data_IF_389953703052
#
_entry.id   IF_389953703052
#
_cell.length_a   1.000
_cell.length_b   1.000
_cell.length_c   1.000
_cell.angle_alpha   90.00
_cell.angle_beta   90.00
_cell.angle_gamma   90.00
#
_symmetry.space_group_name_H-M   'P 1'
#
loop_
_entity.id
_entity.type
_entity.pdbx_description
1 polymer ?
#
# COMPACT_ATOMS: atom_id res chain seq x y z
N UNK A 1 0.17 12.21 -19.11
CA UNK A 1 -0.10 12.92 -18.06
C UNK A 1 0.17 12.08 -16.60
N UNK A 2 0.64 12.30 -15.68
CA UNK A 2 0.62 11.26 -14.23
C UNK A 2 -0.20 11.84 -13.07
N UNK A 3 -0.86 10.51 -12.63
CA UNK A 3 -1.45 10.13 -12.01
C UNK A 3 -1.31 9.57 -10.44
N UNK A 4 -1.24 9.91 -8.68
CA UNK A 4 -1.17 9.52 -8.12
C UNK A 4 -2.08 8.67 -7.80
N UNK A 5 -2.07 7.10 -7.23
CA UNK A 5 -3.49 5.95 -6.76
C UNK A 5 -2.43 5.70 -5.44
N UNK A 6 -3.80 5.60 -4.51
CA UNK A 6 -3.17 5.25 -3.16
C UNK A 6 -4.05 3.77 -2.94
N UNK A 7 -3.87 3.07 -1.91
CA UNK A 7 -3.75 1.61 -2.62
C UNK A 7 -4.12 1.58 -0.90
N UNK A 8 -5.60 0.92 0.12
CA UNK A 8 -6.11 1.12 1.59
C UNK A 8 -6.15 -0.83 1.43
N UNK A 9 -5.60 -1.81 2.00
CA UNK A 9 -6.01 -2.82 2.43
C UNK A 9 -7.07 -3.07 3.42
N UNK A 10 -8.36 -2.94 2.62
CA UNK A 10 -9.72 -3.51 3.90
C UNK A 10 -9.22 -4.77 4.35
N UNK A 11 -8.91 -5.64 3.64
CA UNK A 11 -8.57 -7.34 4.06
C UNK A 11 -7.50 -7.56 3.91
N UNK A 12 -6.60 -8.26 4.50
CA UNK A 12 -4.87 -8.79 4.54
C UNK A 12 -4.80 -9.58 3.14
N UNK A 13 -4.29 -8.87 2.51
CA UNK A 13 -3.76 -8.81 1.10
C UNK A 13 -2.56 -10.15 0.67
N UNK A 14 -2.45 -10.73 -0.40
CA UNK A 14 -1.26 -12.03 -0.58
C UNK A 14 -1.00 -11.32 -2.04
N UNK A 15 -0.32 -10.63 -2.07
CA UNK A 15 0.14 -9.97 -3.99
C UNK A 15 1.54 -11.47 -3.83
N UNK A 16 1.45 -12.20 -3.52
CA UNK A 16 2.36 -13.62 -3.85
C UNK A 16 3.94 -13.38 -4.66
N UNK A 17 5.10 -13.90 -4.59
CA UNK A 17 6.10 -13.85 -5.34
C UNK A 17 6.36 -15.26 -5.40
N UNK A 18 5.67 -16.25 -5.46
CA UNK A 18 6.06 -17.50 -5.89
C UNK A 18 6.64 -18.24 -4.47
N UNK A 19 6.63 -19.96 -4.48
CA UNK A 19 7.20 -20.34 -3.77
C UNK A 19 8.74 -20.28 -3.21
N UNK A 20 8.77 -20.34 -2.14
CA UNK A 20 9.95 -19.85 -1.43
C UNK A 20 10.36 -21.23 -0.64
N UNK A 21 12.03 -21.34 -0.61
CA UNK A 21 12.62 -22.38 0.30
C UNK A 21 13.26 -21.64 1.54
N UNK A 22 12.22 -21.13 2.26
CA UNK A 22 12.06 -19.80 3.09
C UNK A 22 11.53 -20.46 4.70
N UNK A 23 11.48 -19.88 5.76
CA UNK A 23 10.86 -19.57 6.86
C UNK A 23 8.90 -19.63 6.49
N UNK A 24 8.52 -19.03 4.89
CA UNK A 24 7.55 -18.85 5.18
C UNK A 24 7.23 -19.74 3.36
N UNK A 25 5.76 -20.63 3.31
CA UNK A 25 6.34 -21.39 2.41
C UNK A 25 5.71 -20.73 0.44
N UNK A 26 4.87 -19.52 1.31
CA UNK A 26 4.09 -18.82 -0.04
C UNK A 26 4.14 -17.02 0.85
N UNK A 27 5.75 -16.61 0.60
CA UNK A 27 5.70 -14.95 1.16
C UNK A 27 4.71 -13.91 -0.13
N UNK A 28 4.55 -12.87 0.92
CA UNK A 28 4.49 -11.67 -0.10
C UNK A 28 5.62 -11.17 -0.96
N UNK A 29 5.44 -10.44 -2.33
CA UNK A 29 6.28 -9.45 -2.71
C UNK A 29 6.68 -8.31 -2.48
N UNK A 30 8.22 -8.60 -2.15
CA UNK A 30 8.74 -7.51 -1.45
C UNK A 30 10.06 -6.88 -2.21
N UNK A 31 10.15 -5.68 -2.31
CA UNK A 31 11.54 -5.21 -2.96
C UNK A 31 12.90 -5.23 -2.68
N UNK A 32 13.61 -5.85 -3.54
CA UNK A 32 14.81 -6.72 -3.15
C UNK A 32 15.60 -5.70 -2.61
N UNK A 33 15.68 -4.67 -2.41
CA UNK A 33 16.82 -3.72 -2.20
C UNK A 33 16.66 -3.23 -0.56
N UNK A 34 15.21 -3.42 -0.08
CA UNK A 34 15.07 -2.90 1.33
C UNK A 34 14.27 -4.08 1.95
N UNK A 35 13.45 -5.40 1.18
CA UNK A 35 13.08 -6.27 1.43
C UNK A 35 11.37 -5.40 2.48
N UNK A 36 11.15 -3.99 1.40
CA UNK A 36 9.35 -3.55 2.02
C UNK A 36 8.26 -4.08 1.15
N UNK A 37 7.29 -4.32 1.64
CA UNK A 37 6.08 -5.46 1.15
C UNK A 37 6.00 -4.04 -0.10
N UNK A 38 6.23 -5.15 -1.36
CA UNK A 38 5.30 -4.13 -2.59
C UNK A 38 4.02 -5.19 -3.29
N UNK A 39 3.53 -4.34 -4.69
CA UNK A 39 2.83 -5.14 -5.57
C UNK A 39 3.32 -4.50 -6.65
N UNK A 40 3.37 -6.02 -7.51
CA UNK A 40 4.03 -5.81 -8.87
C UNK A 40 3.13 -4.98 -10.09
N UNK A 41 3.52 -4.18 -10.50
CA UNK A 41 3.07 -3.21 -11.63
C UNK A 41 1.61 -4.52 -12.33
N UNK A 42 2.70 -5.56 -12.64
CA UNK A 42 1.55 -6.35 -13.85
C UNK A 42 0.65 -7.11 -12.74
N UNK A 43 0.41 -6.89 -11.77
CA UNK A 43 -0.79 -7.76 -10.35
C UNK A 43 -1.64 -7.13 -10.53
N UNK A 44 -1.47 -5.38 -10.55
CA UNK A 44 -2.18 -4.57 -10.38
C UNK A 44 -2.88 -3.88 -11.59
N UNK A 45 -2.11 -4.15 -12.68
CA UNK A 45 -2.90 -4.06 -14.17
C UNK A 45 -3.54 -5.02 -14.70
N UNK A 46 -3.34 -6.25 -14.50
CA UNK A 46 -4.45 -7.22 -14.06
C UNK A 46 -5.64 -7.28 -13.75
N UNK A 47 -5.43 -6.89 -11.88
CA UNK A 47 -6.73 -7.09 -11.36
C UNK A 47 -7.90 -5.56 -12.05
N UNK A 48 -7.09 -4.60 -12.34
CA UNK A 48 -8.01 -3.48 -12.66
C UNK A 48 -8.68 -3.77 -14.38
N UNK A 49 -7.36 -4.78 -15.03
CA UNK A 49 -8.28 -4.87 -16.49
C UNK A 49 -9.44 -6.30 -16.40
N UNK A 50 -8.84 -6.65 -14.94
CA UNK A 50 -10.47 -8.16 -15.44
C UNK A 50 -11.49 -7.44 -14.55
N UNK A 51 -11.09 -6.36 -13.76
CA UNK A 51 -12.71 -5.55 -13.17
C UNK A 51 -12.85 -4.64 -14.17
N UNK A 52 -12.18 -3.84 -15.36
CA UNK A 52 -12.89 -3.00 -16.35
C UNK A 52 -14.16 -3.82 -17.43
N UNK A 53 -13.19 -5.14 -17.43
CA UNK A 53 -13.77 -6.49 -18.55
C UNK A 53 -15.44 -7.15 -17.55
N UNK A 54 -15.33 -7.04 -16.10
CA UNK A 54 -16.35 -7.25 -15.75
C UNK A 54 -18.12 -6.20 -15.59
N UNK A 55 -17.30 -5.02 -15.43
CA UNK A 55 -18.22 -3.84 -15.46
C UNK A 55 -18.54 -2.92 -16.99
N UNK A 56 -17.53 -2.99 -17.91
CA UNK A 56 -17.59 -2.18 -19.16
C UNK A 56 -17.36 -3.60 -20.45
N UNK A 57 -18.20 -3.15 -21.35
CA UNK A 57 -18.72 -4.74 -22.59
C UNK A 57 -17.79 -3.88 -23.90
N UNK A 58 -17.43 -2.37 -23.79
CA UNK A 58 -16.29 -1.93 -24.77
C UNK A 58 -15.17 -2.63 -24.69
N UNK A 59 -14.85 -3.86 -25.20
CA UNK A 59 -13.37 -4.42 -25.24
C UNK A 59 -12.33 -3.82 -25.97
N UNK A 60 -12.75 -2.46 -27.56
CA UNK A 60 -11.89 -1.82 -27.88
C UNK A 60 -11.42 -0.75 -26.55
N UNK A 61 -12.85 -0.24 -26.07
CA UNK A 61 -11.77 0.85 -25.21
C UNK A 61 -11.07 0.21 -24.42
N UNK A 62 -11.53 -1.19 -23.18
CA UNK A 62 -10.56 -1.60 -22.61
C UNK A 62 -9.02 -2.30 -23.03
N UNK A 63 -8.75 -2.42 -24.33
CA UNK A 63 -7.87 -3.03 -24.89
C UNK A 63 -6.92 -1.46 -25.29
N UNK A 64 -7.58 -0.58 -25.83
CA UNK A 64 -6.63 0.70 -25.86
C UNK A 64 -6.40 0.99 -24.34
N UNK A 65 -6.37 0.69 -23.42
CA UNK A 65 -6.27 1.20 -21.92
C UNK A 65 -5.30 0.04 -21.33
N UNK A 66 -5.34 -1.15 -21.63
CA UNK A 66 -4.74 -1.49 -21.29
C UNK A 66 -3.52 -2.89 -22.11
N UNK A 67 -3.68 -2.85 -23.50
CA UNK A 67 -3.29 -3.52 -24.81
C UNK A 67 -4.16 -4.17 -24.99
N UNK A 68 -3.85 -5.18 -26.20
CA UNK A 68 -5.21 -6.12 -27.12
C UNK A 68 -4.34 -7.51 -25.94
N UNK A 69 -4.97 -8.79 -25.71
CA UNK A 69 -4.74 -9.60 -25.16
C UNK A 69 -3.56 -10.38 -26.82
N UNK A 70 -2.60 -11.18 -26.53
CA UNK A 70 -1.64 -11.81 -27.42
C UNK A 70 -2.78 -12.86 -27.84
N UNK A 71 -2.69 -12.03 -29.01
CA UNK A 71 -2.94 -13.88 -29.85
C UNK A 71 -1.99 -14.54 -30.53
N UNK A 72 -1.68 -15.50 -30.61
CA UNK A 72 -0.77 -16.50 -30.68
C UNK A 72 0.07 -16.22 -32.50
N UNK A 73 -0.74 -15.45 -32.78
CA UNK A 73 -0.56 -15.02 -34.69
C UNK A 73 -0.61 -13.78 -34.82
N UNK A 74 -0.85 -13.02 -34.00
CA UNK A 74 -0.90 -10.92 -34.71
C UNK A 74 0.49 -10.56 -34.59
N UNK A 75 1.09 -10.16 -35.10
CA UNK A 75 2.70 -9.19 -35.31
C UNK A 75 2.45 -7.57 -34.71
N UNK A 76 0.87 -7.63 -34.79
CA UNK A 76 0.58 -5.82 -34.78
C UNK A 76 0.28 -6.07 -32.79
N UNK A 77 0.81 -5.82 -31.94
CA UNK A 77 0.75 -5.69 -30.41
C UNK A 77 0.84 -4.35 -30.53
N UNK A 78 -0.28 -4.05 -30.33
CA UNK A 78 -0.75 -2.18 -29.97
C UNK A 78 -0.53 -2.40 -28.22
N UNK A 79 0.28 -0.98 -28.21
CA UNK A 79 0.72 -1.17 -26.54
C UNK A 79 -0.44 -0.58 -25.99
N UNK A 80 -0.66 -1.26 -24.83
CA UNK A 80 -1.67 -0.37 -23.57
C UNK A 80 -1.39 1.47 -23.55
N UNK A 81 -2.25 2.43 -23.52
CA UNK A 81 -1.95 3.78 -23.37
C UNK A 81 -1.92 4.15 -22.04
N UNK A 82 -2.40 3.02 -20.79
CA UNK A 82 -2.10 3.06 -19.55
C UNK A 82 -1.06 2.01 -18.48
N UNK A 83 -0.01 3.03 -18.23
CA UNK A 83 1.07 2.73 -18.06
C UNK A 83 1.48 2.77 -16.30
N UNK A 84 1.24 1.47 -15.16
CA UNK A 84 0.73 1.04 -14.37
C UNK A 84 2.53 1.43 -13.33
N UNK A 85 2.80 1.91 -12.18
CA UNK A 85 3.79 1.93 -11.38
C UNK A 85 3.75 0.47 -10.37
N UNK A 86 4.71 0.37 -10.01
CA UNK A 86 4.42 -1.02 -9.39
C UNK A 86 4.09 -0.09 -7.73
N UNK A 87 3.21 -0.84 -6.76
CA UNK A 87 2.70 0.17 -5.91
C UNK A 87 3.86 -0.82 -4.22
N UNK A 88 4.06 0.76 -3.85
CA UNK A 88 5.38 1.15 -2.68
C UNK A 88 4.49 1.29 -1.57
N UNK A 89 5.23 0.70 -0.68
CA UNK A 89 4.62 0.79 1.14
C UNK A 89 4.67 2.59 1.36
N UNK A 90 4.07 2.84 1.78
CA UNK A 90 3.79 4.16 2.73
C UNK A 90 3.77 4.14 4.01
N UNK A 91 2.35 3.81 4.27
CA UNK A 91 1.77 3.53 5.74
C UNK A 91 1.81 2.09 6.12
N UNK A 92 2.67 1.05 7.08
CA UNK A 92 2.18 0.03 7.76
C UNK A 92 1.69 0.08 8.87
N UNK A 93 0.44 -0.50 9.62
CA UNK A 93 -0.54 -0.43 10.85
C UNK A 93 0.45 -1.11 11.35
N UNK A 94 0.81 -0.80 12.63
CA UNK A 94 1.58 -1.89 13.54
C UNK A 94 0.81 -1.74 15.22
N UNK A 95 0.07 -2.71 16.07
CA UNK A 95 -0.36 -2.77 17.18
C UNK A 95 -0.05 -1.80 18.03
N UNK A 96 -0.86 -1.00 18.60
CA UNK A 96 -0.29 0.03 19.41
C UNK A 96 -0.94 -0.23 20.67
N UNK A 97 0.04 -0.06 22.12
CA UNK A 97 -0.75 0.23 23.02
C UNK A 97 -1.83 0.70 23.82
N UNK A 98 -2.17 1.88 23.04
CA UNK A 98 -3.08 2.76 22.89
C UNK A 98 -3.69 2.85 21.35
N UNK A 99 -4.87 3.40 21.30
CA UNK A 99 -5.60 3.56 19.85
C UNK A 99 -5.61 2.61 18.63
N UNK A 100 -5.09 1.60 19.47
CA UNK A 100 -5.66 0.04 18.62
C UNK A 100 -3.76 -0.13 17.83
N UNK A 101 -3.92 0.55 17.21
CA UNK A 101 -2.52 0.64 16.10
C UNK A 101 -2.24 1.78 15.60
N UNK A 102 -1.12 2.37 15.21
CA UNK A 102 -0.24 3.51 14.62
C UNK A 102 0.11 3.03 13.08
N UNK A 103 -0.10 3.66 12.35
CA UNK A 103 0.49 3.74 11.02
C UNK A 103 1.61 4.28 11.48
N UNK A 104 2.45 3.36 10.70
CA UNK A 104 4.34 3.53 10.73
C UNK A 104 4.45 4.01 9.62
N UNK A 105 5.60 4.82 9.45
CA UNK A 105 6.56 4.79 8.14
C UNK A 105 7.74 5.42 8.72
N UNK A 106 8.73 5.95 7.66
CA UNK A 106 10.02 6.26 7.52
C UNK A 106 10.66 7.55 7.04
N UNK A 107 11.77 8.33 7.02
CA UNK A 107 12.26 9.38 6.42
C UNK A 107 12.51 8.37 4.79
N UNK A 108 13.03 7.56 4.46
CA UNK A 108 13.20 6.91 3.27
C UNK A 108 12.00 6.84 2.48
N UNK A 109 10.82 6.13 3.03
CA UNK A 109 9.75 6.15 2.47
C UNK A 109 8.80 7.32 2.40
N UNK A 110 8.79 8.48 2.90
CA UNK A 110 8.41 9.80 3.02
C UNK A 110 8.94 10.56 1.67
N UNK A 111 10.49 10.28 1.59
CA UNK A 111 11.42 11.38 1.06
C UNK A 111 11.00 10.93 -0.43
N UNK A 112 10.99 9.29 -0.80
CA UNK A 112 10.89 8.37 -2.08
C UNK A 112 9.23 9.14 -2.25
N UNK A 113 8.12 9.25 -1.28
CA UNK A 113 6.69 9.47 -2.05
C UNK A 113 6.78 10.99 -2.20
N UNK A 114 7.02 11.62 -1.61
CA UNK A 114 7.70 13.26 -2.01
C UNK A 114 7.99 13.32 -2.92
N UNK A 115 9.21 13.01 -3.02
CA UNK A 115 10.19 13.07 -4.44
C UNK A 115 9.24 12.00 -5.67
N UNK A 116 8.67 11.53 -5.44
CA UNK A 116 7.42 10.93 -7.26
C UNK A 116 6.18 11.83 -6.86
N UNK A 117 6.06 11.99 -6.16
CA UNK A 117 3.89 12.42 -6.13
C UNK A 117 3.81 13.60 -5.72
N UNK A 118 4.76 14.92 -4.69
CA UNK A 118 4.47 15.92 -4.41
C UNK A 118 5.43 16.72 -5.37
N UNK A 119 4.25 17.91 -6.02
CA UNK A 119 5.10 19.20 -6.94
C UNK A 119 5.71 19.71 -6.13
N UNK A 120 6.96 20.31 -6.97
CA UNK A 120 8.10 20.92 -6.44
C UNK A 120 7.77 21.93 -5.61
N UNK A 121 6.53 22.84 -5.59
CA UNK A 121 6.41 24.01 -4.93
C UNK A 121 6.13 23.44 -3.69
N UNK A 122 5.69 22.24 -2.95
CA UNK A 122 5.16 21.86 -2.16
C UNK A 122 5.95 21.06 -1.42
N UNK A 123 7.13 20.97 -1.89
CA UNK A 123 8.13 19.79 -0.40
C UNK A 123 9.01 20.42 0.38
N UNK A 124 8.74 21.97 0.45
CA UNK A 124 9.17 22.32 1.65
C UNK A 124 9.47 22.26 2.58
N UNK A 125 7.80 22.10 3.26
CA UNK A 125 6.91 21.55 4.41
C UNK A 125 7.70 20.09 4.64
N UNK A 126 7.62 19.37 3.66
CA UNK A 126 8.46 18.02 4.16
C UNK A 126 9.63 17.81 4.05
N UNK A 127 10.58 18.82 3.09
CA UNK A 127 11.98 18.66 3.76
C UNK A 127 12.27 19.31 5.13
N UNK A 128 11.46 19.40 6.17
CA UNK A 128 11.40 19.64 7.26
C UNK A 128 11.34 18.49 7.67
N UNK A 129 10.25 18.10 7.41
CA UNK A 129 9.60 16.30 8.15
C UNK A 129 10.81 15.47 8.12
N UNK A 130 11.80 15.18 6.72
CA UNK A 130 12.31 14.64 6.45
C UNK A 130 14.21 14.38 7.09
N UNK A 131 14.19 16.12 7.41
CA UNK A 131 15.69 16.61 8.07
C UNK A 131 15.38 15.89 9.40
N UNK A 132 14.20 16.38 10.14
CA UNK A 132 14.27 15.50 11.55
C UNK A 132 13.74 14.21 11.30
N UNK A 133 13.50 13.51 10.96
CA UNK A 133 13.00 12.04 10.92
C UNK A 133 14.61 11.04 10.22
N UNK A 134 16.06 12.11 9.47
CA UNK A 134 16.73 11.32 9.81
C UNK A 134 17.89 11.55 10.94
N UNK A 135 17.84 12.68 11.85
CA UNK A 135 18.18 12.76 12.67
C UNK A 135 17.59 11.99 14.26
N UNK A 136 16.42 10.96 13.70
CA UNK A 136 16.07 9.80 14.60
C UNK A 136 16.97 9.00 14.78
N UNK A 137 17.02 8.86 16.59
CA UNK A 137 17.34 7.35 17.20
C UNK A 137 16.32 6.45 16.96
N UNK A 138 16.84 5.31 16.91
CA UNK A 138 15.75 3.88 16.68
C UNK A 138 14.53 4.06 18.70
N UNK A 139 15.11 4.65 19.58
CA UNK A 139 14.37 5.23 20.60
C UNK A 139 13.55 6.16 20.56
N UNK A 140 13.53 6.99 19.31
CA UNK A 140 12.40 8.12 19.30
C UNK A 140 11.45 8.08 18.23
N UNK A 141 10.87 8.88 17.87
CA UNK A 141 9.70 8.58 16.67
C UNK A 141 9.22 10.21 16.42
N UNK A 142 8.58 10.85 15.80
CA UNK A 142 7.64 11.49 15.23
C UNK A 142 6.18 11.40 15.54
N UNK A 143 5.37 12.47 15.85
CA UNK A 143 3.98 12.25 15.50
C UNK A 143 3.55 13.59 14.53
N UNK A 144 2.67 13.61 14.16
CA UNK A 144 1.82 14.64 13.49
C UNK A 144 1.34 15.05 13.85
N UNK A 145 0.68 15.01 15.03
CA UNK A 145 -0.21 15.93 15.20
C UNK A 145 -0.30 15.75 16.77
N UNK A 146 -0.29 16.45 17.88
CA UNK A 146 -0.38 16.51 19.34
C UNK A 146 -1.16 16.37 20.02
N UNK A 147 -2.43 15.95 19.21
CA UNK A 147 -3.78 15.50 20.15
C UNK A 147 -3.82 13.40 19.55
N UNK A 148 -2.73 13.10 19.20
CA UNK A 148 -2.44 11.61 18.89
C UNK A 148 -3.22 10.78 19.71
N UNK A 149 -4.08 9.86 18.75
CA UNK A 149 -4.82 8.85 20.30
C UNK A 149 -3.87 7.86 20.64
N UNK A 150 -2.68 7.40 19.68
CA UNK A 150 -1.85 6.50 20.21
C UNK A 150 -0.49 6.65 20.95
N UNK A 151 -0.74 8.02 22.10
CA UNK A 151 0.00 8.21 23.33
C UNK A 151 -0.51 7.53 24.35
N UNK A 152 0.64 7.10 25.12
CA UNK A 152 0.57 6.49 26.07
C UNK A 152 0.51 7.00 27.64
N UNK A 153 1.29 8.48 27.37
CA UNK A 153 2.42 8.88 28.59
C UNK A 153 2.43 10.16 28.14
N UNK A 154 2.00 11.38 28.68
CA UNK A 154 2.13 12.38 28.21
C UNK A 154 3.19 13.50 29.39
N UNK A 155 4.19 13.69 28.78
CA UNK A 155 5.17 14.68 29.85
C UNK A 155 5.57 16.41 29.41
N UNK A 156 4.54 17.52 30.14
CA UNK A 156 5.09 18.25 29.50
C UNK A 156 5.03 18.49 27.70
N UNK A 157 6.29 18.32 27.03
CA UNK A 157 6.60 18.35 25.56
C UNK A 157 7.00 17.08 24.76
N UNK A 158 6.76 16.11 25.72
CA UNK A 158 7.51 14.90 25.31
C UNK A 158 5.98 13.73 25.60
N UNK A 159 5.91 12.97 24.63
CA UNK A 159 5.18 11.96 24.62
C UNK A 159 5.58 10.57 24.73
N UNK A 160 5.20 9.47 25.12
CA UNK A 160 5.62 7.86 25.23
C UNK A 160 4.49 6.88 23.99
N UNK A 161 4.80 6.76 22.87
CA UNK A 161 4.22 5.81 22.01
C UNK A 161 5.11 3.99 22.36
N UNK A 162 4.11 3.20 22.42
CA UNK A 162 4.25 1.75 22.59
C UNK A 162 3.29 1.33 21.37
N UNK A 163 4.44 0.99 20.39
CA UNK A 163 4.44 -0.31 19.73
C UNK A 163 4.80 -1.33 19.58
N UNK A 164 4.18 -3.20 20.11
CA UNK A 164 4.34 -4.05 19.87
C UNK A 164 5.60 -4.05 21.67
N UNK A 165 6.64 -5.01 21.42
CA UNK A 165 8.00 -4.67 22.16
C UNK A 165 8.52 -3.03 22.55
N UNK A 166 8.29 -2.64 21.33
CA UNK A 166 9.05 -0.76 21.35
C UNK A 166 8.30 0.30 21.69
N UNK A 167 9.51 0.87 22.54
CA UNK A 167 8.43 2.25 23.30
C UNK A 167 9.30 3.24 22.73
N UNK A 168 9.24 3.98 22.34
CA UNK A 168 9.79 5.62 21.69
C UNK A 168 9.07 6.56 22.67
N UNK A 169 10.56 7.56 22.72
CA UNK A 169 10.05 8.77 23.43
C UNK A 169 9.33 9.55 21.70
N UNK A 170 8.22 10.39 22.07
CA UNK A 170 7.75 10.94 20.61
C UNK A 170 7.86 12.40 20.79
N UNK A 171 8.60 13.36 20.05
CA UNK A 171 8.57 14.40 19.31
C UNK A 171 7.01 14.71 18.59
N UNK A 172 6.80 16.11 18.84
CA UNK A 172 5.40 16.67 18.18
C UNK A 172 6.06 17.02 16.45
N UNK A 173 5.40 16.88 15.45
CA UNK A 173 5.58 17.99 14.13
C UNK A 173 4.26 18.06 13.89
N UNK A 174 3.46 19.24 14.18
CA UNK A 174 2.12 19.65 13.79
C UNK A 174 2.33 20.10 12.38
N UNK A 175 1.76 18.81 11.13
CA UNK A 175 1.68 19.18 9.56
C UNK A 175 0.33 19.34 9.29
N UNK A 176 -0.13 20.58 9.00
CA UNK A 176 -1.50 21.16 8.94
C UNK A 176 -2.51 20.44 7.49
N UNK A 177 -1.63 19.90 6.74
CA UNK A 177 -2.07 19.37 5.22
C UNK A 177 -2.07 18.03 5.51
N UNK A 178 -2.69 17.23 6.64
CA UNK A 178 -2.55 16.16 6.94
C UNK A 178 -4.55 15.43 6.78
N UNK A 179 -4.62 14.54 6.18
CA UNK A 179 -6.45 14.68 6.88
C UNK A 179 -6.58 14.21 8.26
N UNK A 180 -6.93 14.95 9.04
CA UNK A 180 -7.47 14.05 10.74
C UNK A 180 -7.46 12.97 10.82
N UNK A 181 -7.81 12.00 10.28
CA UNK A 181 -7.46 10.43 10.37
C UNK A 181 -6.24 10.55 10.94
N UNK A 182 -5.46 10.59 9.76
CA UNK A 182 -3.57 10.45 9.48
C UNK A 182 -3.14 11.20 10.24
N UNK A 183 -3.21 12.09 11.24
CA UNK A 183 -2.70 13.22 12.16
C UNK A 183 -2.52 12.20 13.38
N UNK A 184 -3.87 11.70 13.57
CA UNK A 184 -4.07 11.19 15.07
C UNK A 184 -3.27 9.93 15.56
N UNK A 185 -2.69 8.97 14.22
CA UNK A 185 -2.14 7.54 14.28
C UNK A 185 -0.69 7.57 13.41
N UNK A 186 -0.62 8.24 12.74
CA UNK A 186 0.58 7.95 12.14
C UNK A 186 1.87 8.94 12.86
N UNK A 187 3.10 7.44 12.98
CA UNK A 187 4.16 7.76 13.69
C UNK A 187 5.19 7.76 12.91
N UNK A 188 6.32 7.96 12.92
CA UNK A 188 7.42 8.17 11.71
C UNK A 188 8.33 7.73 12.66
N UNK A 189 9.32 6.48 12.27
CA UNK A 189 10.50 6.27 12.76
C UNK A 189 11.43 5.83 12.32
N UNK A 190 12.52 5.35 12.74
CA UNK A 190 13.68 5.52 12.19
C UNK A 190 13.60 4.09 10.70
N UNK A 191 14.64 4.49 9.83
CA UNK A 191 14.52 3.51 8.63
C UNK A 191 14.46 2.21 9.03
N UNK A 192 15.64 1.77 10.02
CA UNK A 192 15.82 0.53 10.49
C UNK A 192 14.85 0.17 10.96
N UNK A 193 13.88 0.69 12.09
CA UNK A 193 12.66 0.40 12.66
C UNK A 193 11.86 -0.10 11.93
N UNK A 194 11.47 0.74 11.12
CA UNK A 194 10.42 0.56 9.91
C UNK A 194 10.89 -0.95 8.91
N UNK A 195 11.79 -0.99 8.91
CA UNK A 195 12.09 -2.04 8.16
C UNK A 195 11.84 -3.65 8.45
N UNK A 196 12.41 -3.16 10.13
CA UNK A 196 11.98 -4.18 10.96
C UNK A 196 10.76 -4.31 11.26
N UNK A 197 9.91 -3.61 11.17
CA UNK A 197 7.97 -3.77 11.24
C UNK A 197 7.54 -4.28 9.54
N UNK A 198 8.04 -3.95 8.76
CA UNK A 198 8.02 -4.24 7.14
C UNK A 198 7.81 -5.69 7.27
N UNK A 199 9.21 -6.76 7.81
CA UNK A 199 9.19 -7.65 8.07
C UNK A 199 9.02 -9.12 9.19
N UNK A 200 8.37 -8.39 10.64
CA UNK A 200 7.81 -8.90 11.40
C UNK A 200 6.65 -8.53 11.37
N UNK A 201 5.73 -7.34 11.29
CA UNK A 201 4.42 -7.09 11.33
C UNK A 201 3.53 -7.80 9.99
N UNK A 202 3.66 -8.45 9.35
CA UNK A 202 2.97 -9.23 8.29
C UNK A 202 2.42 -10.54 9.04
N UNK A 203 1.25 -11.08 8.53
CA UNK A 203 0.15 -11.65 8.86
C UNK A 203 0.86 -13.24 8.28
N UNK A 204 1.38 -14.14 9.36
CA UNK A 204 1.88 -15.55 9.15
C UNK A 204 0.80 -16.90 8.91
N UNK A 205 0.03 -16.92 8.41
CA UNK A 205 -1.21 -18.06 8.72
C UNK A 205 -0.62 -19.35 8.11
N UNK A 206 -0.80 -20.06 8.79
CA UNK A 206 -0.69 -21.91 8.62
C UNK A 206 -1.45 -22.14 8.49
N UNK A 207 -1.73 -22.88 7.34
CA UNK A 207 -3.45 -23.38 6.81
C UNK A 207 -3.03 -25.31 6.35
N UNK A 208 -4.16 -25.60 6.18
CA UNK A 208 -4.02 -26.52 6.45
C UNK A 208 -4.76 -27.59 4.87
N UNK A 209 -4.79 -28.85 4.69
CA UNK A 209 -5.88 -29.51 3.74
C UNK A 209 -5.84 -30.40 4.91
N UNK A 210 -7.74 -30.48 4.81
CA UNK A 210 -8.29 -31.75 5.56
C UNK A 210 -9.09 -33.08 4.38
N UNK A 211 -8.83 -34.49 4.55
CA UNK A 211 -9.44 -34.97 3.60
C UNK A 211 -10.33 -35.01 4.05
N UNK A 212 -11.45 -36.35 3.77
CA UNK A 212 -12.36 -36.76 3.54
C UNK A 212 -12.68 -37.75 4.81
N UNK A 213 -11.27 -38.13 5.34
CA UNK A 213 -11.29 -38.66 6.94
C UNK A 213 -11.11 -37.91 8.15
N UNK A 214 -11.33 -36.17 7.73
CA UNK A 214 -11.34 -35.49 8.86
C UNK A 214 -10.24 -34.96 9.06
N UNK A 215 -8.40 -36.06 8.74
CA UNK A 215 -7.62 -35.76 9.22
C UNK A 215 -6.90 -34.88 8.12
N UNK A 216 -5.75 -34.11 8.16
CA UNK A 216 -4.89 -33.72 7.40
C UNK A 216 -4.30 -34.16 6.55
N UNK A 217 -4.09 -34.11 5.40
CA UNK A 217 -3.90 -34.86 4.06
C UNK A 217 -1.91 -34.94 4.24
N UNK A 218 -1.60 -35.77 3.88
CA UNK A 218 0.21 -35.31 3.75
C UNK A 218 0.70 -34.66 3.37
N UNK A 219 1.70 -33.71 3.34
CA UNK A 219 2.20 -32.55 2.65
C UNK A 219 1.48 -31.20 2.30
N UNK A 220 -0.48 -31.44 3.29
CA UNK A 220 -0.74 -30.12 3.02
C UNK A 220 -0.79 -29.46 3.98
N UNK A 221 0.10 -29.00 4.97
CA UNK A 221 0.16 -28.45 5.82
C UNK A 221 1.59 -27.15 5.47
N UNK A 222 1.20 -25.47 5.12
CA UNK A 222 1.90 -24.72 4.50
C UNK A 222 2.03 -23.65 5.48
N UNK A 223 2.26 -22.58 5.20
CA UNK A 223 2.22 -21.26 5.47
C UNK A 223 2.28 -19.62 4.66
N UNK A 224 1.56 -19.13 4.60
CA UNK A 224 1.26 -18.16 3.77
C UNK A 224 1.09 -16.47 4.61
N UNK A 225 1.96 -15.88 3.98
CA UNK A 225 2.09 -14.58 4.28
C UNK A 225 0.94 -13.63 3.83
N UNK A 226 1.10 -12.91 4.53
CA UNK A 226 -0.63 -11.71 4.22
C UNK A 226 0.59 -9.72 4.82
N UNK A 227 0.08 -8.92 3.97
CA UNK A 227 0.15 -7.69 4.45
C UNK A 227 -0.97 -7.09 4.99
N UNK A 228 -1.16 -6.86 6.19
CA UNK A 228 -1.85 -6.60 7.25
C UNK A 228 -3.30 -5.50 6.69
N UNK A 229 -4.40 -5.74 7.25
CA UNK A 229 -5.44 -4.57 6.93
C UNK A 229 -4.91 -3.44 7.33
N UNK A 230 -5.51 -2.34 6.93
CA UNK A 230 -5.15 -0.65 7.18
C UNK A 230 -3.59 -0.35 6.47
N UNK A 231 -3.08 -1.41 5.64
CA UNK A 231 -2.11 -1.02 5.54
C UNK A 231 -2.18 0.16 3.93
N UNK A 232 -1.58 1.26 3.86
CA UNK A 232 -1.76 2.16 2.65
C UNK A 232 -0.09 1.84 1.53
N UNK A 233 -0.69 1.69 0.27
CA UNK A 233 0.78 1.82 -0.87
C UNK A 233 0.11 2.94 -1.59
N UNK A 234 1.27 3.26 -2.08
CA UNK A 234 0.92 4.14 -3.41
C UNK A 234 1.43 3.69 -4.60
N UNK A 235 0.97 4.41 -5.98
CA UNK A 235 1.75 4.04 -7.25
C UNK A 235 1.41 5.30 -8.25
N UNK A 236 2.29 5.86 -8.91
CA UNK A 236 2.27 6.42 -9.85
C UNK A 236 1.94 5.89 -11.29
N UNK A 237 1.39 6.51 -11.58
CA UNK A 237 0.53 5.82 -13.51
C UNK A 237 0.63 6.88 -13.94
N UNK A 238 0.98 6.86 -15.37
CA UNK A 238 1.24 7.58 -16.56
C UNK A 238 0.38 6.93 -17.43
N UNK A 239 -0.05 8.04 -18.63
CA UNK A 239 -0.80 7.94 -19.30
C UNK A 239 -1.34 9.25 -20.76
N UNK A 240 -1.44 8.16 -21.99
CA UNK A 240 -1.56 9.34 -23.10
C UNK A 240 -2.90 10.29 -22.57
N UNK A 241 -3.02 11.30 -23.37
CA UNK A 241 -4.21 12.57 -22.88
C UNK A 241 -5.69 11.40 -23.10
N UNK A 242 -6.51 12.07 -22.27
CA UNK A 242 -7.85 11.73 -22.35
C UNK A 242 -7.81 10.09 -21.42
N UNK A 243 -7.05 9.41 -21.53
CA UNK A 243 -7.15 7.59 -20.89
C UNK A 243 -7.51 7.39 -19.79
N UNK A 244 -6.93 8.66 -18.91
CA UNK A 244 -7.37 8.74 -17.01
C UNK A 244 -8.90 8.62 -17.10
N UNK A 245 -9.93 9.20 -18.24
CA UNK A 245 -10.63 9.38 -18.09
C UNK A 245 -11.55 8.01 -18.64
N UNK A 246 -11.28 7.78 -19.90
CA UNK A 246 -11.58 6.37 -20.33
C UNK A 246 -11.25 4.99 -19.42
N UNK A 247 -10.45 5.19 -18.35
CA UNK A 247 -10.35 4.59 -17.33
C UNK A 247 -11.00 4.21 -16.29
N UNK A 248 -11.33 5.50 -15.75
CA UNK A 248 -12.01 6.34 -14.58
C UNK A 248 -13.65 5.53 -14.97
N UNK A 249 -13.88 5.54 -15.86
CA UNK A 249 -15.25 5.33 -16.86
C UNK A 249 -15.60 3.55 -16.73
N UNK A 250 -14.36 3.37 -17.26
CA UNK A 250 -14.45 1.17 -16.96
C UNK A 250 -14.45 0.60 -15.81
N UNK A 251 -13.92 1.38 -14.79
CA UNK A 251 -13.85 0.67 -13.19
C UNK A 251 -14.41 1.49 -12.06
N UNK A 252 -15.58 2.22 -12.62
CA UNK A 252 -16.43 3.08 -12.05
C UNK A 252 -17.54 2.21 -11.43
N UNK A 253 -16.95 1.09 -10.64
CA UNK A 253 -18.13 0.61 -9.49
C UNK A 253 -18.19 0.94 -8.59
N UNK A 254 -19.17 2.14 -7.87
CA UNK A 254 -19.00 2.32 -6.77
C UNK A 254 -20.15 1.21 -6.05
N UNK A 255 -19.20 0.80 -4.46
CA UNK A 255 -20.15 0.28 -3.79
C UNK A 255 -22.19 0.84 -3.20
N UNK A 256 -22.37 0.27 -2.38
CA UNK A 256 -23.49 1.21 -1.63
C UNK A 256 -23.05 2.14 -1.01
N UNK A 257 -21.62 2.41 -0.26
CA UNK A 257 -21.10 3.89 0.17
C UNK A 257 -20.48 4.47 -0.59
N UNK A 258 -20.31 4.33 -2.12
CA UNK A 258 -19.50 4.91 -3.49
C UNK A 258 -18.20 4.72 -3.28
N UNK A 259 -17.52 3.45 -2.41
CA UNK A 259 -16.24 3.49 -2.26
C UNK A 259 -15.81 2.80 -3.54
N UNK A 260 -14.50 3.34 -3.83
CA UNK A 260 -13.81 2.48 -5.12
C UNK A 260 -13.03 0.90 -4.75
N UNK A 261 -13.26 -0.20 -4.90
CA UNK A 261 -12.86 -0.85 -4.41
C UNK A 261 -12.55 -2.37 -5.43
N UNK A 262 -11.47 -2.27 -5.40
CA UNK A 262 -10.32 -3.55 -6.34
C UNK A 262 -10.17 -4.70 -5.44
N UNK A 263 -10.07 -5.66 -5.96
CA UNK A 263 -9.36 -7.05 -5.52
C UNK A 263 -8.05 -7.44 -5.95
N UNK A 264 -7.22 -7.24 -5.14
CA UNK A 264 -5.72 -7.64 -5.69
C UNK A 264 -5.28 -8.30 -5.04
N UNK A 265 -4.39 -9.82 -5.51
CA UNK A 265 -3.59 -10.37 -5.32
C UNK A 265 -4.06 -11.79 -5.33
N UNK A 266 -3.88 -13.19 -4.67
CA UNK A 266 -4.30 -14.04 -4.40
C UNK A 266 -5.96 -14.39 -3.70
N UNK A 267 -5.92 -15.67 -3.20
CA UNK A 267 -6.92 -15.70 -2.45
C UNK A 267 -8.37 -15.33 -2.32
N UNK A 268 -8.85 -14.66 -3.56
CA UNK A 268 -10.01 -13.78 -3.80
C UNK A 268 -11.16 -14.87 -2.75
N UNK A 269 -11.18 -16.01 -3.11
CA UNK A 269 -12.67 -16.91 -2.34
C UNK A 269 -12.55 -17.03 -1.20
N UNK A 270 -11.64 -16.56 -0.53
CA UNK A 270 -11.31 -16.34 0.95
C UNK A 270 -11.09 -15.20 1.61
N UNK A 271 -11.95 -13.97 1.01
CA UNK A 271 -12.09 -12.68 1.53
C UNK A 271 -10.83 -11.77 1.61
N UNK A 272 -9.73 -12.34 0.66
CA UNK A 272 -8.21 -11.47 0.73
C UNK A 272 -8.52 -10.67 -0.33
N UNK A 273 -7.53 -9.54 -0.23
CA UNK A 273 -6.97 -8.61 -1.18
C UNK A 273 -7.90 -7.26 -1.70
N UNK A 274 -9.06 -7.46 -1.01
CA UNK A 274 -10.26 -6.35 -1.02
C UNK A 274 -9.94 -4.85 -0.98
N UNK A 275 -9.10 -3.80 -1.59
CA UNK A 275 -8.13 -2.94 -1.28
C UNK A 275 -9.26 -1.29 -1.87
N UNK A 276 -9.37 -0.68 -0.87
CA UNK A 276 -9.98 1.09 -1.48
C UNK A 276 -8.60 1.50 -2.31
N UNK A 277 -9.14 2.34 -3.39
CA UNK A 277 -7.94 3.17 -4.49
C UNK A 277 -9.07 4.86 -4.19
N UNK A 278 -7.86 5.28 -4.09
CA UNK A 278 -7.79 6.66 -4.65
C UNK A 278 -7.02 7.55 -5.71
N UNK A 279 -7.64 8.10 -6.90
CA UNK A 279 -6.82 8.45 -8.05
C UNK A 279 -6.57 10.19 -7.27
N UNK A 280 -5.66 10.62 -6.56
CA UNK A 280 -5.59 12.26 -6.78
C UNK A 280 -4.74 12.58 -8.42
N UNK A 281 -5.36 13.81 -8.44
CA UNK A 281 -4.85 14.41 -9.62
C UNK A 281 -3.85 15.11 -9.29
N UNK A 282 -2.74 15.65 -10.09
CA UNK A 282 -1.91 16.46 -10.14
C UNK A 282 -2.64 17.63 -10.73
N UNK A 283 -3.14 18.70 -10.13
CA UNK A 283 -2.72 19.71 -10.70
C UNK A 283 -1.82 20.40 -11.41
N UNK A 284 -1.98 19.99 -12.62
CA UNK A 284 -0.85 20.44 -12.92
C UNK A 284 -1.76 21.96 -13.78
N UNK A 285 -1.47 22.90 -12.99
CA UNK A 285 -1.47 24.15 -12.99
C UNK A 285 -0.66 24.64 -14.41
N UNK A 286 -0.53 24.13 -15.24
CA UNK A 286 0.08 24.75 -16.59
C UNK A 286 -1.05 26.45 -17.19
N UNK A 287 0.01 27.28 -16.86
CA UNK A 287 -0.33 28.96 -17.04
C UNK A 287 -1.59 29.28 -16.81
#
# INVERSE_FOLDING_TARGET
MKKTVFYHCITPLHMGSGTELGIVDLPIQRERHTGFPKMEASGIKGAFRALSEKLDKDKGKIDKIYGPEAKENEQEASMGKLQFGDGKILLLPVRSAKGIFAWVTCPYVLDRFVRECVEEQNRKEWEILLTKGVELKDTKAILLASNSDIVVEQRETKGVVILEDFKFEVETLNIEEIPERFKKHVLIVTDEVFSYFCEMATEIITRIRIGDDGVVEDGALFTEEFVPEETIFYTVMQAEEGIFGDWKETISYQDKNNNNIVQLGGNTTLGKGFTEYWIVDREVERN
#
